data_IF_228490438433
#
_entry.id   IF_228490438433
#
_cell.length_a   1.000
_cell.length_b   1.000
_cell.length_c   1.000
_cell.angle_alpha   90.00
_cell.angle_beta   90.00
_cell.angle_gamma   90.00
#
_symmetry.space_group_name_H-M   'P 1'
#
loop_
_entity.id
_entity.type
_entity.pdbx_description
1 polymer ?
#
# COMPACT_ATOMS: atom_id res chain seq x y z
N UNK A 1 -46.48 -15.44 -72.65
CA UNK A 1 -45.94 -16.10 -72.00
C UNK A 1 -44.29 -14.82 -72.57
N UNK A 2 -43.92 -14.37 -71.43
CA UNK A 2 -43.01 -13.70 -71.33
C UNK A 2 -41.62 -13.73 -72.08
N UNK A 3 -41.46 -12.71 -72.78
CA UNK A 3 -39.77 -12.39 -73.43
C UNK A 3 -38.89 -11.37 -72.37
N UNK A 4 -37.68 -11.34 -72.99
CA UNK A 4 -36.69 -10.83 -72.71
C UNK A 4 -35.62 -10.96 -71.05
N UNK A 5 -34.18 -10.96 -71.19
CA UNK A 5 -33.47 -10.46 -71.98
C UNK A 5 -32.57 -9.80 -70.95
N UNK A 6 -31.08 -10.21 -71.35
CA UNK A 6 -30.15 -10.10 -70.68
C UNK A 6 -29.47 -8.43 -70.36
N UNK A 7 -28.68 -8.07 -69.17
CA UNK A 7 -28.09 -7.49 -68.47
C UNK A 7 -27.22 -7.30 -68.03
N UNK A 8 -25.85 -7.11 -67.20
CA UNK A 8 -24.94 -6.78 -66.90
C UNK A 8 -24.52 -5.58 -66.00
N UNK A 9 -24.78 -5.18 -64.88
CA UNK A 9 -23.60 -4.89 -64.23
C UNK A 9 -23.66 -5.26 -62.24
N UNK A 10 -21.94 -4.86 -61.63
CA UNK A 10 -21.73 -4.14 -60.51
C UNK A 10 -22.82 -3.79 -59.47
N UNK A 11 -22.90 -4.49 -57.94
CA UNK A 11 -22.65 -3.19 -56.71
C UNK A 11 -22.34 -3.42 -55.57
N UNK A 12 -21.47 -3.21 -55.24
CA UNK A 12 -21.18 -2.65 -53.77
C UNK A 12 -19.95 -3.80 -52.78
N UNK A 13 -19.28 -3.13 -52.34
CA UNK A 13 -18.27 -3.17 -51.42
C UNK A 13 -19.47 -3.24 -49.75
N UNK A 14 -19.33 -4.49 -49.14
CA UNK A 14 -19.17 -4.12 -48.14
C UNK A 14 -17.82 -4.31 -47.05
N UNK A 15 -16.55 -3.41 -46.31
CA UNK A 15 -16.07 -3.92 -45.65
C UNK A 15 -16.39 -4.26 -44.01
N UNK A 16 -15.97 -5.59 -43.54
CA UNK A 16 -16.27 -5.75 -42.17
C UNK A 16 -14.64 -6.03 -41.51
N UNK A 17 -14.40 -5.09 -40.79
CA UNK A 17 -13.63 -4.64 -40.05
C UNK A 17 -13.40 -6.00 -39.08
N UNK A 18 -11.67 -6.30 -39.44
CA UNK A 18 -10.89 -7.22 -38.41
C UNK A 18 -10.84 -6.33 -36.95
N UNK A 19 -11.85 -7.07 -36.23
CA UNK A 19 -11.60 -6.51 -34.88
C UNK A 19 -10.54 -6.75 -34.14
N UNK A 20 -9.26 -6.01 -34.42
CA UNK A 20 -8.07 -5.66 -33.41
C UNK A 20 -8.22 -5.63 -32.00
N UNK A 21 -8.24 -6.95 -31.15
CA UNK A 21 -8.35 -6.62 -29.70
C UNK A 21 -7.39 -5.95 -29.33
N UNK A 22 -7.50 -4.57 -28.54
CA UNK A 22 -6.85 -3.71 -28.10
C UNK A 22 -6.96 -3.77 -26.81
N UNK A 23 -6.60 -4.21 -25.64
CA UNK A 23 -6.23 -4.09 -24.61
C UNK A 23 -7.01 -2.79 -24.04
N UNK A 24 -8.09 -2.50 -23.67
CA UNK A 24 -8.60 -1.45 -23.26
C UNK A 24 -8.09 -1.85 -21.46
N UNK A 25 -6.90 -0.69 -21.34
CA UNK A 25 -6.17 -0.85 -19.82
C UNK A 25 -7.40 0.04 -18.87
N UNK A 26 -8.30 -0.65 -18.09
CA UNK A 26 -8.95 -0.14 -17.27
C UNK A 26 -8.42 1.15 -16.55
N UNK A 27 -8.13 2.44 -17.02
CA UNK A 27 -7.88 3.19 -16.20
C UNK A 27 -9.02 3.81 -14.59
N UNK A 28 -8.65 3.00 -13.79
CA UNK A 28 -9.91 3.44 -12.24
C UNK A 28 -9.56 4.34 -12.13
N UNK A 29 -10.58 5.81 -12.76
CA UNK A 29 -10.54 6.93 -12.59
C UNK A 29 -11.30 6.71 -10.97
N UNK A 30 -10.36 6.89 -9.77
CA UNK A 30 -11.10 6.35 -8.09
C UNK A 30 -11.68 8.34 -8.56
N UNK A 31 -13.43 8.31 -8.92
CA UNK A 31 -14.03 8.99 -8.55
C UNK A 31 -14.14 8.94 -7.54
N UNK A 32 -13.80 9.94 -5.88
CA UNK A 32 -13.50 10.28 -5.04
C UNK A 32 -15.18 11.03 -4.16
N UNK A 33 -15.89 10.09 -4.16
CA UNK A 33 -17.10 10.62 -3.50
C UNK A 33 -16.73 10.19 -1.73
N UNK A 34 -17.25 11.61 -1.07
CA UNK A 34 -16.54 11.57 0.17
C UNK A 34 -16.63 10.85 1.43
N UNK A 35 -15.77 9.72 1.34
CA UNK A 35 -15.69 9.05 2.55
C UNK A 35 -15.70 9.50 4.22
N UNK A 36 -17.04 9.89 4.75
CA UNK A 36 -17.19 10.53 6.19
C UNK A 36 -15.70 10.91 6.75
N UNK A 37 -15.56 11.99 7.07
CA UNK A 37 -13.78 12.20 7.75
C UNK A 37 -13.70 10.58 8.77
N UNK A 38 -12.66 9.68 8.12
CA UNK A 38 -12.36 9.32 8.87
C UNK A 38 -11.71 9.62 10.28
N UNK A 39 -11.87 9.93 10.87
CA UNK A 39 -11.53 10.52 12.09
C UNK A 39 -9.83 9.43 12.46
N UNK A 40 -8.68 10.49 12.15
CA UNK A 40 -7.54 10.04 11.96
C UNK A 40 -6.94 10.12 13.18
N UNK A 41 -6.61 9.44 14.03
CA UNK A 41 -5.77 9.02 15.54
C UNK A 41 -4.68 9.77 15.26
N UNK A 42 -3.74 10.83 15.57
CA UNK A 42 -2.34 11.07 15.84
C UNK A 42 -1.70 11.05 17.28
N UNK A 43 -0.70 9.93 16.81
CA UNK A 43 0.06 9.80 17.86
C UNK A 43 1.30 10.32 17.95
N UNK A 44 2.22 10.84 18.73
CA UNK A 44 4.05 11.24 18.57
C UNK A 44 4.50 9.88 18.84
N UNK A 45 5.53 9.78 17.49
CA UNK A 45 5.62 8.53 18.00
C UNK A 45 7.24 7.62 18.93
N UNK A 46 7.59 8.90 19.35
CA UNK A 46 8.33 9.22 20.38
C UNK A 46 7.82 9.01 21.97
N UNK A 47 6.31 9.07 22.07
CA UNK A 47 5.52 9.28 23.39
C UNK A 47 4.64 7.81 23.14
N UNK A 48 4.93 7.23 22.31
CA UNK A 48 4.13 5.84 22.10
C UNK A 48 4.63 4.84 23.24
N UNK A 49 4.21 4.29 23.63
CA UNK A 49 4.47 2.89 24.81
C UNK A 49 4.79 2.01 24.46
N UNK A 50 5.93 1.43 24.89
CA UNK A 50 7.40 0.37 24.61
C UNK A 50 8.51 0.82 23.78
N UNK A 51 9.28 -0.03 23.67
CA UNK A 51 10.70 0.50 23.11
C UNK A 51 10.84 -0.01 21.90
N UNK A 52 9.64 -0.14 21.10
CA UNK A 52 9.79 -0.34 19.77
C UNK A 52 10.86 -1.49 19.28
N UNK A 53 10.99 -2.43 19.99
CA UNK A 53 11.66 -4.20 19.26
C UNK A 53 10.85 -5.00 19.24
N UNK A 54 11.28 -5.91 18.79
CA UNK A 54 10.14 -7.46 18.65
C UNK A 54 9.40 -7.58 19.75
N UNK A 55 9.89 -7.76 21.05
CA UNK A 55 9.72 -7.92 22.04
C UNK A 55 8.55 -7.30 22.92
N UNK A 56 9.28 -5.96 22.53
CA UNK A 56 8.13 -4.71 23.33
C UNK A 56 8.30 -3.40 22.05
N UNK A 57 7.24 -3.87 21.26
CA UNK A 57 7.21 -2.80 19.91
C UNK A 57 6.40 -1.66 20.85
N UNK A 58 6.07 -0.45 19.73
CA UNK A 58 5.78 0.76 19.88
C UNK A 58 3.65 0.31 19.98
N UNK A 59 3.13 0.75 20.97
CA UNK A 59 1.93 0.39 21.02
C UNK A 59 0.93 1.27 19.94
N UNK A 60 0.78 1.49 19.13
CA UNK A 60 -0.09 2.19 18.39
C UNK A 60 -1.98 1.81 19.01
N UNK A 61 -2.09 0.89 19.59
CA UNK A 61 -3.57 0.60 20.20
C UNK A 61 -4.72 -0.13 19.62
N UNK A 62 -5.84 0.45 19.34
CA UNK A 62 -7.09 0.05 18.98
C UNK A 62 -7.45 0.67 17.54
N UNK A 63 -7.24 -0.17 16.34
CA UNK A 63 -8.00 0.67 14.90
C UNK A 63 -9.33 0.09 14.76
N UNK A 64 -10.16 1.46 14.65
CA UNK A 64 -11.73 0.50 14.66
C UNK A 64 -12.32 1.35 13.88
N UNK A 65 -12.41 1.57 12.46
CA UNK A 65 -12.87 2.04 11.41
C UNK A 65 -12.35 3.21 10.98
N UNK A 66 -11.25 3.77 11.70
CA UNK A 66 -10.30 5.03 11.54
C UNK A 66 -9.02 4.82 11.12
N UNK A 67 -8.28 5.72 10.63
CA UNK A 67 -7.15 5.97 10.53
C UNK A 67 -6.16 5.94 11.73
N UNK A 68 -5.05 5.50 12.27
CA UNK A 68 -4.13 5.29 13.18
C UNK A 68 -2.66 5.89 11.80
N UNK A 69 -2.01 6.89 13.31
CA UNK A 69 -0.83 7.44 12.53
C UNK A 69 0.08 7.72 13.96
N UNK A 70 1.58 7.12 14.09
CA UNK A 70 2.21 7.29 14.55
C UNK A 70 3.11 8.55 13.69
N UNK A 71 3.08 9.73 13.97
CA UNK A 71 4.21 10.70 13.14
C UNK A 71 5.34 10.83 13.56
N UNK A 72 6.47 11.54 12.96
CA UNK A 72 7.33 11.87 13.43
C UNK A 72 8.12 10.55 13.85
N UNK A 73 8.40 9.85 13.45
CA UNK A 73 9.33 8.52 13.95
C UNK A 73 10.81 8.73 13.54
N UNK A 74 11.59 8.73 14.10
CA UNK A 74 12.90 9.02 14.19
C UNK A 74 13.31 7.78 12.87
N UNK A 75 14.18 8.33 12.46
CA UNK A 75 14.77 7.18 11.00
C UNK A 75 15.58 5.90 11.56
N UNK A 76 15.25 4.80 10.64
CA UNK A 76 15.53 3.99 10.81
C UNK A 76 16.93 4.02 10.52
N UNK A 77 18.40 3.68 11.20
CA UNK A 77 19.95 3.48 10.67
C UNK A 77 20.70 2.42 10.90
N UNK A 78 21.39 2.35 10.20
CA UNK A 78 22.50 1.20 10.26
C UNK A 78 23.33 0.82 11.60
N UNK A 79 23.00 -0.50 11.83
CA UNK A 79 23.79 -0.77 13.03
C UNK A 79 22.57 -2.36 13.54
N UNK A 80 22.88 -2.68 14.32
CA UNK A 80 22.44 -4.10 14.87
C UNK A 80 21.19 -2.88 16.16
N UNK A 81 20.41 -3.50 16.03
CA UNK A 81 19.19 -3.01 16.77
C UNK A 81 17.96 -1.77 16.10
N UNK A 82 18.96 -1.04 14.84
CA UNK A 82 18.44 0.55 15.08
C UNK A 82 18.05 0.15 13.36
N UNK A 83 18.29 -0.81 12.71
CA UNK A 83 17.75 -0.98 11.63
C UNK A 83 16.20 -1.35 11.01
N UNK A 84 15.47 -1.61 12.34
CA UNK A 84 14.02 -1.89 12.55
C UNK A 84 13.47 -1.69 13.86
N UNK A 85 12.49 -1.17 13.47
CA UNK A 85 11.30 -0.84 14.59
C UNK A 85 10.20 -1.43 14.30
N UNK A 86 9.76 -1.88 15.69
CA UNK A 86 8.49 -2.80 15.59
C UNK A 86 6.80 -2.07 16.20
N UNK A 87 6.11 -1.85 15.89
CA UNK A 87 4.68 -1.10 16.14
C UNK A 87 3.98 -2.59 16.45
N UNK A 88 2.58 -2.25 17.65
CA UNK A 88 1.82 -2.97 17.66
C UNK A 88 0.38 -2.46 17.64
N UNK A 89 -0.75 -3.13 16.86
CA UNK A 89 -1.52 -2.57 16.95
C UNK A 89 -2.92 -3.54 16.48
N UNK A 90 -4.09 -3.54 17.32
CA UNK A 90 -5.59 -4.38 17.75
C UNK A 90 -6.49 -4.09 16.40
N UNK A 91 -6.66 -4.82 15.39
CA UNK A 91 -7.92 -4.78 14.33
C UNK A 91 -9.22 -5.30 15.41
N UNK A 92 -10.10 -3.87 16.29
CA UNK A 92 -11.09 -4.71 16.77
C UNK A 92 -12.18 -5.57 16.35
N UNK A 93 -12.16 -5.34 14.60
CA UNK A 93 -13.02 -6.08 13.49
C UNK A 93 -11.99 -6.42 12.22
N UNK A 94 -12.68 -7.34 11.46
CA UNK A 94 -11.46 -7.74 10.43
C UNK A 94 -11.33 -6.45 9.73
N UNK A 95 -10.35 -6.48 8.83
CA UNK A 95 -10.12 -5.17 7.72
C UNK A 95 -11.21 -5.06 6.55
N UNK A 96 -11.69 -3.94 6.41
CA UNK A 96 -12.76 -3.88 4.97
C UNK A 96 -11.73 -3.08 3.79
N UNK A 97 -12.15 -3.60 2.60
CA UNK A 97 -11.55 -2.81 1.23
C UNK A 97 -12.20 -1.44 1.25
N UNK A 98 -11.17 -0.50 1.58
CA UNK A 98 -9.66 -1.05 1.11
C UNK A 98 -9.34 -0.44 2.62
N UNK A 99 -8.27 -1.30 2.96
CA UNK A 99 -7.41 -1.47 4.40
C UNK A 99 -5.97 -1.52 4.15
N UNK A 100 -5.20 -1.01 4.35
CA UNK A 100 -3.57 -0.76 4.21
C UNK A 100 -3.29 -0.29 6.03
N UNK A 101 -1.35 -0.87 6.18
CA UNK A 101 -0.88 -0.64 7.12
C UNK A 101 0.99 -0.32 6.39
N UNK A 102 1.36 1.10 6.86
CA UNK A 102 2.79 0.79 6.16
C UNK A 102 3.65 2.27 7.05
N UNK A 103 4.31 2.33 6.00
CA UNK A 103 5.33 4.01 6.74
C UNK A 103 4.45 4.94 5.00
N UNK A 104 4.68 6.22 5.35
CA UNK A 104 4.33 7.31 4.90
C UNK A 104 5.77 7.99 4.90
N UNK A 105 6.81 8.71 4.11
CA UNK A 105 7.84 9.27 4.04
C UNK A 105 8.33 9.98 2.62
N UNK A 106 9.37 10.35 2.41
CA UNK A 106 9.61 11.25 1.70
C UNK A 106 10.94 10.82 1.13
N UNK A 107 11.51 10.55 -0.15
CA UNK A 107 12.45 9.88 -0.39
C UNK A 107 13.45 10.75 -1.18
N UNK A 108 14.30 11.54 -0.57
CA UNK A 108 15.10 12.10 -1.32
C UNK A 108 16.27 11.88 -2.42
N UNK A 109 16.63 12.17 -3.05
CA UNK A 109 17.61 12.05 -3.98
C UNK A 109 18.74 11.42 -3.11
N UNK A 110 19.47 11.75 -1.99
CA UNK A 110 20.48 12.02 -0.74
C UNK A 110 20.28 10.28 -0.18
N UNK A 111 18.79 10.36 0.36
CA UNK A 111 18.46 9.23 1.18
C UNK A 111 18.36 7.79 0.28
N UNK A 112 19.31 7.21 -0.02
CA UNK A 112 18.62 6.16 -1.00
C UNK A 112 17.80 4.74 0.18
N UNK A 113 17.72 4.71 1.55
CA UNK A 113 17.05 3.55 2.03
C UNK A 113 15.38 4.05 2.43
N UNK A 114 14.65 3.32 1.62
CA UNK A 114 13.32 4.11 2.34
C UNK A 114 13.04 2.70 3.94
N UNK A 115 12.15 3.09 3.83
CA UNK A 115 11.60 2.15 5.19
C UNK A 115 10.53 0.95 4.66
N UNK A 116 10.98 0.10 5.03
CA UNK A 116 10.41 -1.17 4.72
C UNK A 116 9.14 -1.95 5.40
N UNK A 117 8.35 -1.56 5.34
CA UNK A 117 7.01 -2.64 5.78
C UNK A 117 7.40 -3.89 6.01
N UNK A 118 6.81 -4.93 7.08
CA UNK A 118 6.39 -5.81 6.91
C UNK A 118 5.21 -6.71 8.17
N UNK A 119 4.57 -7.35 8.19
CA UNK A 119 3.60 -7.35 8.39
C UNK A 119 3.34 -8.80 9.70
N UNK A 120 3.32 -9.03 10.56
CA UNK A 120 3.62 -10.60 11.41
C UNK A 120 2.55 -10.73 12.53
N UNK A 121 1.71 -12.06 13.03
CA UNK A 121 1.05 -12.04 13.53
C UNK A 121 1.39 -12.78 14.69
N UNK A 122 1.87 -12.56 15.96
CA UNK A 122 2.77 -13.47 17.11
C UNK A 122 4.08 -13.80 15.96
N UNK A 123 4.37 -15.68 15.91
CA UNK A 123 5.53 -15.44 15.57
C UNK A 123 5.50 -15.35 14.24
N UNK A 124 4.58 -15.62 13.27
CA UNK A 124 4.34 -15.66 11.68
C UNK A 124 4.53 -14.37 11.46
N UNK A 125 4.79 -14.13 10.11
CA UNK A 125 5.45 -13.04 9.03
C UNK A 125 4.21 -13.69 8.38
N UNK A 126 2.86 -12.59 8.39
CA UNK A 126 1.92 -12.96 6.85
C UNK A 126 1.97 -12.29 5.89
N UNK A 127 3.01 -10.99 5.85
CA UNK A 127 3.27 -10.34 4.52
C UNK A 127 4.56 -10.18 5.03
N UNK A 128 5.36 -10.55 4.05
CA UNK A 128 6.64 -9.96 3.90
C UNK A 128 6.70 -8.78 3.17
N UNK A 129 8.03 -7.72 3.17
CA UNK A 129 7.96 -6.35 2.50
C UNK A 129 8.07 -6.44 0.97
N UNK A 130 8.19 -7.33 0.59
CA UNK A 130 7.54 -7.73 -1.37
C UNK A 130 6.58 -6.93 -1.44
N UNK A 131 5.23 -7.49 -0.67
CA UNK A 131 4.28 -7.54 -0.64
C UNK A 131 3.82 -5.88 -0.51
N UNK A 132 4.79 -5.11 -0.26
CA UNK A 132 4.27 -3.40 -0.28
C UNK A 132 4.58 -2.57 -1.33
N UNK A 133 2.98 -2.08 -1.52
CA UNK A 133 3.09 -1.18 -2.21
C UNK A 133 3.47 0.17 -2.40
N UNK A 134 4.28 0.64 -3.64
CA UNK A 134 4.51 1.95 -3.52
C UNK A 134 3.69 3.36 -4.23
N UNK A 135 3.90 4.09 -3.00
CA UNK A 135 3.07 5.51 -3.58
C UNK A 135 4.07 6.52 -3.96
N UNK A 136 3.74 7.38 -4.60
CA UNK A 136 4.33 8.91 -5.06
C UNK A 136 3.51 10.20 -4.62
N UNK A 137 3.69 10.90 -4.76
CA UNK A 137 3.56 12.40 -4.92
C UNK A 137 3.23 12.61 -6.75
N UNK A 138 2.60 14.04 -6.51
CA UNK A 138 2.71 14.42 -7.79
C UNK A 138 3.55 14.94 -8.84
N UNK A 139 4.97 14.95 -8.10
CA UNK A 139 6.11 14.66 -8.75
C UNK A 139 7.13 13.60 -8.99
N UNK A 140 6.17 12.46 -9.06
CA UNK A 140 6.78 11.11 -9.30
C UNK A 140 7.86 10.52 -7.89
N UNK A 141 7.78 11.57 -6.82
CA UNK A 141 8.87 11.23 -5.39
C UNK A 141 8.26 9.91 -4.42
N UNK A 142 8.71 9.01 -4.33
CA UNK A 142 8.18 8.22 -3.37
C UNK A 142 8.14 8.54 -2.27
N UNK A 143 6.76 8.74 -1.48
CA UNK A 143 5.95 9.09 -0.57
C UNK A 143 5.65 8.06 0.65
N UNK A 144 5.69 6.69 0.43
CA UNK A 144 5.30 5.93 1.25
C UNK A 144 5.61 4.80 0.55
N UNK A 145 5.28 3.47 1.77
CA UNK A 145 5.10 2.32 1.17
C UNK A 145 4.13 1.10 2.20
N UNK A 146 3.20 0.42 1.40
CA UNK A 146 2.13 0.42 2.40
C UNK A 146 1.98 -1.67 2.16
N UNK A 147 1.10 -2.46 2.73
CA UNK A 147 0.54 -3.43 2.44
C UNK A 147 -0.33 -3.46 2.79
N UNK A 148 -1.46 -4.05 1.95
CA UNK A 148 -2.56 -3.78 1.79
C UNK A 148 -3.17 -5.19 2.73
N UNK A 149 -4.24 -4.68 3.94
CA UNK A 149 -4.72 -5.49 4.82
C UNK A 149 -5.97 -5.69 4.40
N UNK A 150 -6.66 -5.26 3.10
CA UNK A 150 -7.62 -5.63 2.72
C UNK A 150 -7.87 -5.16 1.38
N UNK A 151 -7.92 -5.59 0.18
CA UNK A 151 -8.09 -7.49 0.13
C UNK A 151 -6.35 -8.16 0.23
N UNK A 152 -6.38 -8.99 0.52
CA UNK A 152 -4.90 -9.44 1.05
C UNK A 152 -4.45 -10.08 -0.44
N UNK A 153 -3.07 -9.92 -1.08
CA UNK A 153 -2.42 -10.54 -2.55
C UNK A 153 -2.66 -11.97 -1.76
N UNK A 154 -3.75 -12.70 -2.77
CA UNK A 154 -4.35 -14.33 -2.46
C UNK A 154 -5.55 -14.07 -2.31
N UNK A 155 -6.26 -12.84 -1.96
CA UNK A 155 -7.52 -13.09 -1.60
C UNK A 155 -7.59 -12.76 -0.32
N UNK A 156 -9.05 -12.27 -0.05
CA UNK A 156 -9.81 -12.06 1.81
C UNK A 156 -9.38 -11.09 2.55
N UNK A 157 -9.84 -11.05 2.91
CA UNK A 157 -8.90 -9.41 4.51
C UNK A 157 -9.00 -10.11 5.94
N UNK A 158 -7.76 -9.31 6.12
CA UNK A 158 -6.85 -9.52 7.79
C UNK A 158 -8.14 -9.93 8.83
N UNK A 159 -8.42 -10.56 9.35
CA UNK A 159 -9.01 -10.86 10.15
C UNK A 159 -9.05 -9.98 11.74
N UNK A 160 -10.12 -10.13 12.61
CA UNK A 160 -9.58 -9.52 14.14
C UNK A 160 -8.65 -9.85 14.46
N UNK A 161 -7.70 -9.32 15.17
CA UNK A 161 -6.80 -9.64 16.07
C UNK A 161 -5.69 -8.55 16.26
N UNK A 162 -4.85 -8.52 17.39
CA UNK A 162 -3.44 -8.39 17.33
C UNK A 162 -1.98 -8.26 16.35
N UNK A 163 -1.71 -7.33 15.78
CA UNK A 163 -0.50 -7.76 14.59
C UNK A 163 0.79 -6.46 15.13
N UNK A 164 1.97 -7.24 14.64
CA UNK A 164 2.96 -6.30 14.71
C UNK A 164 3.85 -5.61 13.53
N UNK A 165 3.24 -4.45 12.86
CA UNK A 165 3.89 -4.17 11.70
C UNK A 165 5.53 -3.85 12.04
N UNK A 166 6.47 -4.07 11.38
CA UNK A 166 7.91 -3.94 11.19
C UNK A 166 8.34 -3.24 10.22
N UNK A 167 8.97 -1.98 10.74
CA UNK A 167 9.67 -1.01 9.85
C UNK A 167 11.05 -1.62 9.31
N UNK A 168 11.66 -1.69 8.33
CA UNK A 168 13.23 -2.03 8.32
C UNK A 168 13.66 -0.98 7.41
N UNK A 169 14.88 -0.73 7.55
CA UNK A 169 16.13 -0.65 6.63
C UNK A 169 16.60 -1.35 5.66
N UNK A 170 16.66 -1.90 4.45
CA UNK A 170 17.91 -2.38 3.88
C UNK A 170 18.42 -2.09 3.22
N UNK A 171 18.53 -0.91 2.50
CA UNK A 171 20.13 -0.61 2.06
C UNK A 171 20.98 -0.68 3.14
N UNK A 172 22.26 -1.53 1.82
CA UNK A 172 23.58 -1.60 2.87
C UNK A 172 24.16 -0.60 3.79
N UNK A 173 24.61 -0.21 4.74
CA UNK A 173 25.22 0.54 5.43
C UNK A 173 26.24 1.67 4.50
N UNK A 174 26.91 0.89 3.33
CA UNK A 174 27.72 1.78 2.33
C UNK A 174 26.97 2.34 1.11
N UNK A 175 25.78 2.17 0.67
CA UNK A 175 24.82 2.83 0.20
C UNK A 175 23.62 4.10 0.46
N UNK A 176 23.29 3.65 2.17
CA UNK A 176 22.73 4.55 2.67
C UNK A 176 23.07 4.30 3.99
N UNK A 177 23.10 5.30 5.14
CA UNK A 177 23.29 5.49 6.71
C UNK A 177 21.78 5.21 7.37
N UNK A 178 20.89 5.82 7.05
CA UNK A 178 19.54 5.96 7.07
C UNK A 178 18.63 6.11 6.90
N UNK A 179 17.19 6.01 6.59
CA UNK A 179 15.92 6.15 6.26
C UNK A 179 15.51 7.39 6.07
N UNK A 180 14.69 8.10 5.59
CA UNK A 180 13.99 9.43 6.01
C UNK A 180 13.52 9.39 7.16
N UNK A 181 12.86 10.33 7.67
CA UNK A 181 11.62 10.29 9.07
C UNK A 181 10.45 9.89 8.15
N UNK A 182 9.73 9.05 9.44
CA UNK A 182 8.28 8.83 8.63
C UNK A 182 7.63 8.77 9.49
N UNK A 183 6.21 8.86 9.19
CA UNK A 183 5.55 8.32 9.91
C UNK A 183 4.22 6.69 9.54
N UNK A 184 4.24 6.53 10.55
CA UNK A 184 3.68 4.84 10.47
C UNK A 184 2.26 5.15 10.61
N UNK A 185 1.57 4.41 9.34
CA UNK A 185 -0.22 4.27 8.83
C UNK A 185 -0.89 3.20 9.01
N UNK A 186 -1.54 3.26 9.93
CA UNK A 186 -2.50 2.28 9.85
C UNK A 186 -3.91 2.29 9.67
N UNK A 187 -4.49 2.56 8.06
CA UNK A 187 -6.03 2.48 8.43
C UNK A 187 -6.79 1.33 7.72
N UNK A 188 -7.69 0.78 8.97
CA UNK A 188 -8.77 -0.16 8.98
C UNK A 188 -9.81 0.26 8.88
N UNK A 189 -10.68 0.60 7.74
CA UNK A 189 -11.67 1.26 7.12
C UNK A 189 -13.08 0.06 7.40
#
# INVERSE_FOLDING_TARGET
>A
MKRHGTVFPRPLRKVAAVVTATTAAAAMTLALAPSAAAATYQYDCRRLAGAGTYSNPLALGNVTGRTVVAVNCPPLTSGAGYANRYFSFTLTRSARVPSYAGASFVLNRTQKSAVNPSLARGPYTIMHTSAGLWTYDRSGVFNGRYLPLAPLPGGGVLPAGTYRLNTQKLDSPLRSLSTPWFNVVVAAL
#
